data_IF_306652288032
#
_entry.id   IF_306652288032
#
_cell.length_a   1.000
_cell.length_b   1.000
_cell.length_c   1.000
_cell.angle_alpha   90.00
_cell.angle_beta   90.00
_cell.angle_gamma   90.00
#
_symmetry.space_group_name_H-M   'P 1'
#
loop_
_entity.id
_entity.type
_entity.pdbx_description
1 polymer ?
#
# COMPACT_ATOMS: atom_id res chain seq x y z
N UNK A 1 -2.07 -27.41 -7.08
CA UNK A 1 -3.09 -26.44 -6.70
C UNK A 1 -3.35 -25.15 -7.67
N UNK A 2 -4.86 -25.24 -7.77
CA UNK A 2 -5.36 -24.07 -8.89
C UNK A 2 -5.38 -22.50 -8.35
N UNK A 3 -4.46 -21.71 -9.57
CA UNK A 3 -4.74 -20.28 -9.68
C UNK A 3 -5.90 -19.76 -8.88
N UNK A 4 -7.04 -20.49 -9.05
CA UNK A 4 -8.25 -20.06 -8.60
C UNK A 4 -8.36 -20.01 -7.38
N UNK A 5 -7.70 -21.18 -6.34
CA UNK A 5 -7.56 -20.85 -4.82
C UNK A 5 -6.40 -19.58 -4.42
N UNK A 6 -6.28 -19.01 -4.70
CA UNK A 6 -5.23 -18.07 -4.36
C UNK A 6 -5.72 -16.57 -4.75
N UNK A 7 -6.10 -15.31 -3.39
CA UNK A 7 -6.63 -14.51 -3.94
C UNK A 7 -5.70 -13.77 -4.16
N UNK A 8 -6.51 -12.36 -5.24
CA UNK A 8 -5.81 -11.48 -6.24
C UNK A 8 -4.98 -10.61 -4.84
N UNK A 9 -3.88 -10.34 -5.09
CA UNK A 9 -2.96 -9.21 -4.39
C UNK A 9 -2.98 -8.02 -4.81
N UNK A 10 -3.16 -7.65 -5.69
CA UNK A 10 -2.87 -6.32 -7.09
C UNK A 10 -3.54 -5.12 -6.45
N UNK A 11 -4.09 -5.22 -5.32
CA UNK A 11 -5.18 -4.00 -5.14
C UNK A 11 -4.88 -3.65 -3.32
N UNK A 12 -4.53 -4.66 -2.73
CA UNK A 12 -3.94 -5.22 -1.14
C UNK A 12 -4.02 -3.84 -0.40
N UNK A 13 -2.84 -3.20 -0.78
CA UNK A 13 -2.41 -1.90 -0.69
C UNK A 13 -3.28 -0.72 -0.46
N UNK A 14 -4.05 -1.19 -1.18
CA UNK A 14 -5.44 -0.02 -1.32
C UNK A 14 -6.34 -0.33 -0.80
N UNK A 15 -6.73 -1.90 -0.24
CA UNK A 15 -7.58 -2.69 0.45
C UNK A 15 -7.76 -2.32 1.86
N UNK A 16 -6.50 -1.80 1.91
CA UNK A 16 -6.17 -1.87 3.60
C UNK A 16 -5.73 -0.67 4.18
N UNK A 17 -6.34 -0.14 5.69
CA UNK A 17 -5.55 1.17 6.13
C UNK A 17 -4.56 1.16 6.18
N UNK A 18 -3.54 2.36 6.15
CA UNK A 18 -2.39 2.20 6.12
C UNK A 18 -1.37 1.34 5.19
N UNK A 19 -2.07 0.74 4.08
CA UNK A 19 -1.39 0.25 2.82
C UNK A 19 -0.42 -0.47 3.01
N UNK A 20 0.94 0.07 2.30
CA UNK A 20 1.80 -0.73 2.70
C UNK A 20 2.74 -1.08 4.15
N UNK A 21 2.58 -0.18 4.72
CA UNK A 21 2.68 -0.46 6.17
C UNK A 21 2.43 -1.78 6.77
N UNK A 22 0.88 -1.65 6.59
CA UNK A 22 0.05 -2.62 7.31
C UNK A 22 0.76 -3.96 6.89
N UNK A 23 1.17 -3.86 5.38
CA UNK A 23 1.20 -5.25 4.45
C UNK A 23 2.72 -5.53 5.00
N UNK A 24 3.49 -4.69 5.21
CA UNK A 24 5.48 -4.68 5.67
C UNK A 24 4.67 -5.78 7.38
N UNK A 25 4.27 -4.39 8.03
CA UNK A 25 3.94 -5.08 9.38
C UNK A 25 3.37 -6.59 9.94
N UNK A 26 2.36 -7.22 8.27
CA UNK A 26 1.65 -8.06 8.49
C UNK A 26 2.14 -9.38 8.00
N UNK A 27 3.00 -8.94 7.10
CA UNK A 27 4.37 -10.46 6.79
C UNK A 27 5.85 -10.39 8.03
N UNK A 28 5.90 -9.41 8.70
CA UNK A 28 6.84 -9.30 10.04
C UNK A 28 5.91 -9.84 10.92
N UNK A 29 5.08 -10.20 10.77
CA UNK A 29 3.92 -10.59 12.36
C UNK A 29 3.44 -12.15 12.53
N UNK A 30 4.27 -13.12 11.75
CA UNK A 30 4.15 -14.46 11.99
C UNK A 30 4.81 -14.81 13.57
N UNK A 31 4.18 -15.25 14.69
CA UNK A 31 4.74 -15.66 15.72
C UNK A 31 4.10 -16.70 15.87
N UNK A 32 4.65 -17.27 17.37
CA UNK A 32 4.16 -17.63 17.95
C UNK A 32 2.81 -18.12 18.65
N UNK A 33 1.87 -18.86 18.97
CA UNK A 33 0.49 -18.06 19.66
C UNK A 33 1.27 -17.90 21.48
N UNK A 34 0.95 -17.20 21.85
CA UNK A 34 0.60 -17.25 23.28
C UNK A 34 0.16 -18.44 23.96
N UNK A 35 0.91 -18.61 24.95
CA UNK A 35 -0.13 -20.17 25.80
C UNK A 35 -1.35 -19.09 26.27
N UNK A 36 -2.09 -20.77 25.85
CA UNK A 36 -3.97 -20.57 26.17
C UNK A 36 -4.80 -20.04 24.71
N UNK A 37 -3.96 -20.11 23.71
CA UNK A 37 -4.61 -19.13 22.44
C UNK A 37 -4.40 -20.62 21.88
N UNK A 38 -5.91 -21.41 21.22
CA UNK A 38 -6.02 -22.79 20.18
C UNK A 38 -5.57 -22.34 19.03
N UNK A 39 -4.76 -22.18 18.11
CA UNK A 39 -5.06 -22.13 16.91
C UNK A 39 -5.78 -23.29 15.80
N UNK A 40 -6.49 -23.31 15.22
CA UNK A 40 -7.19 -23.67 14.10
C UNK A 40 -6.43 -24.57 13.50
N UNK A 41 -6.80 -25.86 12.73
CA UNK A 41 -5.98 -26.73 11.85
C UNK A 41 -6.21 -25.60 10.60
N UNK A 42 -4.89 -25.60 9.69
CA UNK A 42 -5.05 -24.34 8.97
C UNK A 42 -4.73 -23.00 8.80
N UNK A 43 -5.08 -22.45 10.12
CA UNK A 43 -4.63 -21.29 10.54
C UNK A 43 -3.00 -20.98 11.30
N UNK A 44 -2.69 -19.46 11.03
CA UNK A 44 -1.74 -19.38 11.57
C UNK A 44 -1.71 -18.15 12.55
N UNK A 45 -0.91 -17.98 13.33
CA UNK A 45 -1.22 -16.74 14.79
C UNK A 45 -0.24 -15.59 14.07
N UNK A 46 -0.93 -13.81 14.04
CA UNK A 46 -0.11 -13.42 13.35
C UNK A 46 -0.59 -12.28 14.05
N UNK A 47 0.69 -11.16 14.57
CA UNK A 47 0.27 -10.04 15.63
C UNK A 47 -0.45 -9.07 15.25
N UNK A 48 -0.77 -8.93 13.60
CA UNK A 48 -1.06 -7.32 13.30
C UNK A 48 -2.57 -7.83 12.48
N UNK A 49 -2.87 -8.77 12.25
CA UNK A 49 -4.21 -9.66 11.57
C UNK A 49 -5.35 -9.38 12.79
N UNK A 50 -6.23 -8.56 12.50
CA UNK A 50 -7.67 -8.65 12.98
C UNK A 50 -8.31 -10.03 13.29
N UNK A 51 -8.31 -10.14 14.61
CA UNK A 51 -8.44 -11.18 15.09
C UNK A 51 -7.54 -12.48 15.28
N UNK A 52 -6.00 -12.16 14.77
CA UNK A 52 -4.61 -12.68 15.15
C UNK A 52 -4.87 -14.00 14.69
N UNK A 53 -5.68 -14.12 13.55
CA UNK A 53 -5.62 -15.85 12.72
C UNK A 53 -5.83 -15.60 10.99
N UNK A 54 -5.05 -16.00 10.56
CA UNK A 54 -4.60 -16.13 9.33
C UNK A 54 -4.45 -17.28 8.45
N UNK A 55 -5.00 -17.32 7.48
CA UNK A 55 -5.24 -18.82 6.76
C UNK A 55 -3.91 -18.36 6.29
N UNK A 56 -3.71 -17.47 5.43
CA UNK A 56 -2.15 -17.77 4.95
C UNK A 56 -0.79 -17.85 5.57
N UNK A 57 0.10 -19.33 5.21
CA UNK A 57 0.91 -19.54 5.84
C UNK A 57 1.80 -18.55 5.52
N UNK A 58 3.36 -18.49 6.53
CA UNK A 58 4.44 -17.12 6.30
C UNK A 58 4.89 -17.37 5.23
N UNK A 59 5.15 -16.87 4.11
CA UNK A 59 5.84 -16.53 2.66
C UNK A 59 6.59 -16.61 2.80
N UNK A 60 7.45 -15.75 3.96
CA UNK A 60 8.33 -15.43 4.07
C UNK A 60 9.59 -16.44 5.14
N UNK A 61 10.80 -16.65 4.68
CA UNK A 61 11.66 -17.57 5.81
C UNK A 61 12.66 -16.90 5.49
N UNK A 62 13.85 -16.83 6.63
CA UNK A 62 15.35 -16.69 6.13
C UNK A 62 16.04 -17.78 5.39
N UNK A 63 16.93 -17.18 4.68
CA UNK A 63 17.72 -17.97 3.62
C UNK A 63 17.08 -18.64 2.35
N UNK A 64 15.38 -17.76 2.40
CA UNK A 64 14.62 -18.03 0.64
C UNK A 64 15.32 -17.82 -0.44
N UNK A 65 16.01 -16.95 -0.40
CA UNK A 65 16.91 -16.34 -1.71
C UNK A 65 18.07 -15.95 -1.37
N UNK A 66 18.89 -15.82 -2.68
CA UNK A 66 19.88 -14.72 -2.61
C UNK A 66 19.55 -13.51 -4.13
N UNK A 67 20.27 -12.33 -3.81
CA UNK A 67 19.99 -10.87 -4.59
C UNK A 67 21.15 -11.37 -5.34
N UNK A 68 20.96 -11.20 -6.51
CA UNK A 68 22.10 -10.99 -7.56
C UNK A 68 22.82 -10.15 -7.15
N UNK A 69 22.63 -9.23 -6.60
CA UNK A 69 23.93 -7.64 -6.30
C UNK A 69 24.04 -7.81 -5.20
N UNK A 70 24.36 -9.29 -4.39
CA UNK A 70 24.93 -9.31 -2.77
C UNK A 70 24.14 -8.80 -2.01
N UNK A 71 22.84 -7.54 -2.04
CA UNK A 71 22.10 -7.52 -1.03
C UNK A 71 22.16 -8.67 0.09
N UNK A 72 21.88 -8.39 1.42
CA UNK A 72 21.58 -9.11 2.37
C UNK A 72 20.08 -9.79 2.24
N UNK A 73 19.71 -11.40 2.18
CA UNK A 73 18.27 -11.46 2.66
C UNK A 73 17.73 -11.50 3.69
N UNK A 74 17.34 -10.23 4.00
CA UNK A 74 17.03 -10.22 5.48
C UNK A 74 15.37 -10.09 5.00
N UNK A 75 14.80 -11.08 6.61
CA UNK A 75 13.13 -10.87 6.16
C UNK A 75 12.60 -9.55 5.99
N UNK A 76 13.38 -8.53 6.72
CA UNK A 76 12.51 -7.06 6.61
C UNK A 76 13.18 -6.61 5.31
N UNK A 77 14.54 -6.83 4.97
CA UNK A 77 14.44 -6.60 3.05
C UNK A 77 13.23 -7.05 2.21
N UNK A 78 13.45 -8.59 2.57
CA UNK A 78 12.32 -9.17 1.44
C UNK A 78 10.93 -8.73 1.81
N UNK A 79 10.73 -8.07 2.78
CA UNK A 79 9.25 -7.66 3.45
C UNK A 79 8.94 -6.60 2.76
N UNK A 80 10.08 -5.82 2.65
CA UNK A 80 10.04 -4.33 2.37
C UNK A 80 9.55 -4.46 0.67
N UNK A 81 10.56 -5.18 0.00
CA UNK A 81 10.89 -5.29 -1.68
C UNK A 81 9.25 -5.55 -1.74
N UNK A 82 8.72 -6.68 -1.48
CA UNK A 82 7.18 -7.24 -2.08
C UNK A 82 6.24 -6.27 -1.91
N UNK A 83 5.94 -5.50 -0.57
CA UNK A 83 5.59 -4.32 -0.33
C UNK A 83 5.56 -3.11 -1.34
N UNK A 84 6.95 -2.63 -1.56
CA UNK A 84 7.19 -1.67 -2.63
C UNK A 84 6.47 -2.13 -3.83
N UNK A 85 6.83 -3.65 -4.41
CA UNK A 85 6.07 -3.92 -5.43
C UNK A 85 4.42 -3.88 -5.63
N UNK A 86 4.14 -4.58 -4.73
CA UNK A 86 2.57 -4.43 -4.22
C UNK A 86 1.96 -3.04 -4.62
N UNK A 87 3.18 -2.05 -3.89
CA UNK A 87 2.78 -0.64 -3.94
C UNK A 87 2.40 0.04 -5.26
N UNK A 88 3.44 -0.79 -5.94
CA UNK A 88 3.58 0.12 -7.51
C UNK A 88 2.60 -0.58 -7.95
N UNK A 89 2.11 -2.33 -7.80
CA UNK A 89 1.00 -2.80 -8.94
C UNK A 89 -0.11 -2.39 -8.56
N UNK A 90 -0.46 -1.74 -7.44
CA UNK A 90 -1.81 -0.79 -6.84
C UNK A 90 -1.93 0.05 -7.33
N UNK A 91 -0.71 0.93 -8.25
CA UNK A 91 -0.66 2.46 -8.64
C UNK A 91 0.25 2.51 -9.61
N UNK A 92 0.16 1.80 -10.22
CA UNK A 92 1.30 2.25 -11.57
C UNK A 92 1.92 3.45 -11.76
N UNK A 93 0.45 4.48 -11.98
CA UNK A 93 0.61 5.59 -12.82
C UNK A 93 0.55 6.95 -11.49
N UNK A 94 0.98 6.29 -10.38
CA UNK A 94 0.83 7.48 -9.27
C UNK A 94 2.20 8.51 -9.55
N UNK A 95 2.87 8.34 -10.12
CA UNK A 95 4.07 9.41 -10.08
C UNK A 95 3.65 10.59 -11.37
N UNK A 96 3.03 9.72 -12.29
CA UNK A 96 2.31 10.37 -13.61
C UNK A 96 1.30 11.75 -13.22
N UNK A 97 0.31 11.09 -12.15
CA UNK A 97 -0.55 11.35 -11.53
C UNK A 97 -0.57 12.53 -10.77
N UNK A 98 0.76 12.31 -9.57
CA UNK A 98 1.44 13.17 -8.87
C UNK A 98 1.66 14.56 -9.73
N UNK A 99 2.86 14.31 -10.75
CA UNK A 99 3.19 15.52 -11.59
C UNK A 99 2.15 15.91 -12.69
N UNK A 100 0.91 15.42 -13.02
CA UNK A 100 0.23 16.33 -13.66
C UNK A 100 -0.67 16.71 -12.89
N UNK A 101 -1.15 16.46 -11.53
CA UNK A 101 -1.82 17.19 -10.45
C UNK A 101 -1.15 18.42 -9.99
N UNK A 102 0.34 18.52 -10.03
CA UNK A 102 0.77 20.07 -9.94
C UNK A 102 0.60 20.50 -11.09
N UNK A 103 0.41 20.45 -11.94
CA UNK A 103 0.10 21.39 -13.21
C UNK A 103 -1.41 21.41 -12.81
N UNK A 104 -2.47 21.36 -12.43
CA UNK A 104 -3.53 21.55 -12.45
C UNK A 104 -3.65 22.58 -11.42
N UNK A 105 -3.21 21.87 -10.11
CA UNK A 105 -3.46 23.09 -9.06
C UNK A 105 -3.39 24.80 -9.72
N UNK A 106 -2.02 24.29 -10.68
CA UNK A 106 -1.01 25.84 -10.39
C UNK A 106 -1.76 26.69 -11.82
N UNK A 107 -2.79 25.92 -12.82
CA UNK A 107 -3.66 26.12 -13.89
C UNK A 107 -4.56 26.52 -13.43
N UNK A 108 -5.16 26.10 -12.27
CA UNK A 108 -6.49 26.13 -11.64
C UNK A 108 -6.55 27.69 -10.67
N UNK A 109 -4.66 27.36 -10.22
CA UNK A 109 -4.93 29.17 -9.16
C UNK A 109 -4.82 30.11 -10.30
N UNK A 110 -4.05 30.00 -12.09
CA UNK A 110 -4.36 31.28 -12.42
C UNK A 110 -5.63 31.34 -12.84
N UNK A 111 -6.16 30.41 -12.95
CA UNK A 111 -7.85 31.23 -13.48
C UNK A 111 -8.69 31.19 -12.47
N UNK A 112 -8.64 30.80 -10.98
CA UNK A 112 -9.26 31.74 -10.10
C UNK A 112 -8.71 32.76 -9.88
N UNK A 113 -7.62 33.97 -10.29
CA UNK A 113 -7.60 34.85 -10.02
C UNK A 113 -8.22 35.24 -10.96
N UNK A 114 -8.20 35.25 -12.55
CA UNK A 114 -8.73 35.65 -13.52
C UNK A 114 -10.36 35.76 -13.60
N UNK A 115 -10.63 34.90 -13.14
CA UNK A 115 -12.46 35.07 -12.74
C UNK A 115 -12.62 36.01 -11.31
N UNK A 116 -11.53 35.80 -10.68
CA UNK A 116 -12.02 37.07 -9.44
C UNK A 116 -12.06 38.49 -10.24
N UNK A 117 -10.68 38.46 -10.92
CA UNK A 117 -11.01 40.32 -11.53
C UNK A 117 -11.88 40.33 -12.31
N UNK A 118 -12.12 39.32 -12.98
CA UNK A 118 -13.56 39.32 -13.94
C UNK A 118 -14.71 39.52 -13.14
N UNK A 119 -14.87 38.74 -12.19
CA UNK A 119 -16.43 39.83 -11.29
C UNK A 119 -16.11 40.71 -10.80
N UNK A 120 -14.88 41.14 -10.03
CA UNK A 120 -14.70 42.71 -9.73
C UNK A 120 -15.46 43.84 -10.46
N UNK A 121 -14.39 43.39 -11.85
CA UNK A 121 -15.05 44.48 -13.18
C UNK A 121 -16.37 44.57 -13.38
N UNK A 122 -17.27 43.22 -13.91
CA UNK A 122 -18.32 43.35 -14.15
C UNK A 122 -19.12 43.83 -12.41
N UNK A 123 -18.87 43.50 -11.31
CA UNK A 123 -19.93 44.21 -10.53
C UNK A 123 -19.78 45.41 -9.82
N UNK A 124 -18.26 45.98 -10.26
CA UNK A 124 -18.37 47.41 -9.98
C UNK A 124 -18.97 48.44 -10.66
N UNK A 125 -19.46 48.21 -11.87
CA UNK A 125 -20.64 48.59 -13.10
C UNK A 125 -22.15 48.34 -12.73
N UNK A 126 -21.98 47.84 -11.91
CA UNK A 126 -23.72 47.49 -10.98
C UNK A 126 -23.76 48.56 -9.80
N UNK A 127 -23.16 48.85 -9.24
CA UNK A 127 -23.01 49.77 -8.02
C UNK A 127 -23.20 51.06 -8.75
#
# INVERSE_FOLDING_TARGET
MCIRDSPDLSLIVKARPKGADYLKALLLGYVEAPAGKEVPEGQYYNKYMEGNLIAMPSPLSEGLLEYDDGTEASMDQMATDVTTFLAWAAEPSLEDRKRIGLKVILFLFVLFILAYISKQQIWRDIK
#
